data_IF_137961805044
#
_entry.id   IF_137961805044
#
_cell.length_a   1.000
_cell.length_b   1.000
_cell.length_c   1.000
_cell.angle_alpha   90.00
_cell.angle_beta   90.00
_cell.angle_gamma   90.00
#
_symmetry.space_group_name_H-M   'P 1'
#
loop_
_entity.id
_entity.type
_entity.pdbx_description
1 polymer ?
#
# COMPACT_ATOMS: atom_id res chain seq x y z
N UNK A 1 -11.49 -7.26 -1.55
CA UNK A 1 -12.76 -7.50 -1.90
C UNK A 1 -13.53 -8.57 -0.69
N UNK A 2 -12.87 -9.07 -0.88
CA UNK A 2 -13.79 -10.51 0.24
C UNK A 2 -13.72 -10.37 1.67
N UNK A 3 -12.55 -9.91 2.21
CA UNK A 3 -12.52 -9.46 3.27
C UNK A 3 -13.52 -8.46 3.55
N UNK A 4 -13.67 -6.96 2.76
CA UNK A 4 -15.05 -6.13 3.23
C UNK A 4 -16.01 -6.75 2.98
N UNK A 5 -16.39 -7.40 2.42
CA UNK A 5 -17.68 -8.21 1.78
C UNK A 5 -18.37 -8.79 3.15
N UNK A 6 -17.32 -10.01 4.13
CA UNK A 6 -17.64 -10.73 4.95
C UNK A 6 -17.66 -9.89 6.60
N UNK A 7 -16.78 -9.00 6.56
CA UNK A 7 -16.68 -8.03 7.76
C UNK A 7 -18.22 -6.95 7.81
N UNK A 8 -18.06 -6.36 6.71
CA UNK A 8 -18.74 -5.18 6.58
C UNK A 8 -20.38 -5.89 6.38
N UNK A 9 -20.67 -6.30 5.40
CA UNK A 9 -22.25 -7.43 5.36
C UNK A 9 -22.38 -8.29 6.94
N UNK A 10 -21.60 -9.20 7.63
CA UNK A 10 -21.76 -9.34 8.94
C UNK A 10 -22.19 -8.52 9.93
N UNK A 11 -21.48 -7.41 10.26
CA UNK A 11 -21.40 -6.55 10.98
C UNK A 11 -22.71 -4.83 10.70
N UNK A 12 -22.95 -4.87 9.54
CA UNK A 12 -24.30 -4.06 8.79
C UNK A 12 -25.62 -5.47 9.45
N UNK A 13 -25.63 -6.21 8.66
CA UNK A 13 -26.69 -7.67 9.26
C UNK A 13 -26.83 -7.59 10.74
N UNK A 14 -26.06 -7.42 11.52
CA UNK A 14 -25.96 -7.84 12.96
C UNK A 14 -26.40 -6.48 13.60
N UNK A 15 -25.78 -5.30 13.36
CA UNK A 15 -26.20 -4.15 14.08
C UNK A 15 -26.88 -2.95 13.61
N UNK A 16 -27.10 -2.59 12.19
CA UNK A 16 -28.25 -2.09 11.79
C UNK A 16 -29.41 -2.73 10.88
N UNK A 17 -29.57 -4.24 10.91
CA UNK A 17 -30.44 -4.44 10.72
C UNK A 17 -30.51 -4.89 9.30
N UNK A 18 -29.79 -3.88 8.42
CA UNK A 18 -30.00 -3.78 6.72
C UNK A 18 -28.37 -3.80 6.51
N UNK A 19 -28.35 -3.96 5.09
CA UNK A 19 -27.19 -4.35 3.47
C UNK A 19 -26.85 -3.05 3.82
N UNK A 20 -26.28 -2.46 3.68
CA UNK A 20 -25.84 -0.83 2.83
C UNK A 20 -24.71 -1.17 1.85
N UNK A 21 -25.66 -2.31 0.48
CA UNK A 21 -25.00 -2.86 -0.43
C UNK A 21 -24.59 -1.36 -1.01
N UNK A 22 -24.84 -0.12 -1.11
CA UNK A 22 -23.98 1.07 -2.43
C UNK A 22 -22.52 1.28 -1.21
N UNK A 23 -22.33 1.31 0.25
CA UNK A 23 -21.19 1.41 0.67
C UNK A 23 -20.33 0.18 0.55
N UNK A 24 -20.55 -0.89 0.06
CA UNK A 24 -20.06 -2.21 0.18
C UNK A 24 -19.08 -2.18 -1.22
N UNK A 25 -20.70 -1.83 -2.38
CA UNK A 25 -19.91 -2.08 -3.37
C UNK A 25 -18.86 -0.95 -4.23
N UNK A 26 -19.24 0.66 -3.75
CA UNK A 26 -17.95 1.93 -3.13
C UNK A 26 -16.39 1.02 -2.85
N UNK A 27 -16.99 0.49 -1.60
CA UNK A 27 -15.47 -0.09 -1.05
C UNK A 27 -14.79 -1.08 -1.69
N UNK A 28 -15.66 -1.95 -2.88
CA UNK A 28 -15.36 -2.89 -3.64
C UNK A 28 -14.57 -2.32 -4.90
N UNK A 29 -14.75 -1.52 -5.67
CA UNK A 29 -14.80 -0.78 -7.13
C UNK A 29 -14.23 0.28 -6.59
N UNK A 30 -14.33 0.91 -6.04
CA UNK A 30 -13.25 2.42 -6.20
C UNK A 30 -12.09 2.20 -6.29
N UNK A 31 -11.51 1.29 -4.95
CA UNK A 31 -9.82 1.54 -4.60
C UNK A 31 -9.49 0.80 -6.07
N UNK A 32 -9.96 -0.63 -6.65
CA UNK A 32 -8.88 -0.97 -7.92
C UNK A 32 -9.01 -0.14 -9.01
N UNK A 33 -10.40 0.71 -8.99
CA UNK A 33 -10.33 1.77 -10.10
C UNK A 33 -9.91 3.20 -9.93
N UNK A 34 -9.70 3.42 -8.87
CA UNK A 34 -8.43 4.38 -8.29
C UNK A 34 -7.07 4.24 -8.97
N UNK A 35 -6.58 2.64 -8.77
CA UNK A 35 -5.13 2.42 -8.93
C UNK A 35 -5.02 1.91 -10.09
N UNK A 36 -5.89 1.94 -11.04
CA UNK A 36 -6.11 1.99 -12.66
C UNK A 36 -5.59 3.47 -13.13
N UNK A 37 -6.60 4.25 -12.44
CA UNK A 37 -6.35 5.54 -13.04
C UNK A 37 -5.47 6.00 -12.74
N UNK A 38 -4.45 5.43 -11.30
CA UNK A 38 -2.85 6.36 -10.89
C UNK A 38 -1.71 5.37 -11.99
N UNK A 39 -2.10 4.31 -12.06
CA UNK A 39 -1.68 3.16 -12.59
C UNK A 39 -1.35 4.27 -14.23
N UNK A 40 -2.35 4.37 -14.79
CA UNK A 40 -2.30 5.03 -16.26
C UNK A 40 -1.51 6.32 -16.01
N UNK A 41 -1.77 7.30 -15.57
CA UNK A 41 -1.09 8.75 -15.31
C UNK A 41 0.37 7.95 -14.29
N UNK A 42 1.14 7.24 -14.54
CA UNK A 42 2.45 6.97 -14.10
C UNK A 42 3.13 6.90 -15.75
N UNK A 43 3.68 7.67 -15.58
CA UNK A 43 4.51 8.05 -17.15
C UNK A 43 6.61 7.55 -16.93
N UNK A 44 6.29 6.68 -17.56
CA UNK A 44 7.37 6.34 -17.78
C UNK A 44 8.75 7.07 -18.36
N UNK A 45 9.97 6.59 -18.54
CA UNK A 45 11.16 7.46 -18.87
C UNK A 45 11.05 7.69 -20.34
N UNK A 46 11.23 8.90 -21.46
CA UNK A 46 10.63 8.89 -22.87
C UNK A 46 12.73 8.97 -23.31
N UNK A 47 12.21 8.37 -24.75
CA UNK A 47 13.96 8.43 -25.16
C UNK A 47 14.74 9.30 -25.22
N UNK A 48 14.33 10.81 -24.89
CA UNK A 48 15.13 12.03 -24.80
C UNK A 48 16.02 11.87 -23.11
N UNK A 49 15.34 10.91 -22.63
CA UNK A 49 16.09 10.68 -21.24
C UNK A 49 16.97 9.96 -21.57
N UNK A 50 16.75 8.50 -22.43
CA UNK A 50 17.79 7.63 -23.21
C UNK A 50 18.80 8.55 -23.59
N UNK A 51 18.71 9.41 -24.62
CA UNK A 51 19.84 9.92 -25.08
C UNK A 51 20.74 10.69 -24.16
N UNK A 52 20.33 11.27 -22.91
CA UNK A 52 20.88 12.28 -22.02
C UNK A 52 21.32 10.87 -21.30
N UNK A 53 20.98 10.09 -21.05
CA UNK A 53 21.76 8.65 -19.94
C UNK A 53 23.36 8.28 -21.08
N UNK A 54 22.82 8.48 -22.77
CA UNK A 54 23.96 8.22 -23.27
C UNK A 54 25.02 8.97 -23.73
N UNK A 55 24.43 10.11 -23.60
CA UNK A 55 25.52 11.40 -23.67
C UNK A 55 26.38 11.55 -22.23
N UNK A 56 25.72 11.26 -21.53
CA UNK A 56 26.59 11.14 -19.74
C UNK A 56 27.72 9.91 -19.62
N UNK A 57 26.98 8.87 -20.09
CA UNK A 57 28.22 7.55 -20.20
C UNK A 57 29.26 7.88 -21.02
N UNK A 58 28.93 8.59 -22.48
CA UNK A 58 30.66 9.40 -23.32
C UNK A 58 30.69 10.49 -22.53
N UNK A 59 30.48 11.30 -21.58
CA UNK A 59 31.08 12.37 -21.12
C UNK A 59 32.16 11.67 -20.43
N UNK A 60 31.48 10.51 -19.60
CA UNK A 60 32.43 10.46 -18.46
C UNK A 60 33.30 9.43 -19.29
N UNK A 61 33.25 8.76 -20.23
CA UNK A 61 34.38 7.93 -20.76
C UNK A 61 35.43 8.38 -21.67
N UNK A 62 34.77 9.62 -22.11
CA UNK A 62 35.75 10.41 -23.28
C UNK A 62 36.52 11.59 -22.67
N UNK A 63 35.78 12.17 -21.97
CA UNK A 63 36.36 13.49 -20.96
C UNK A 63 36.81 13.77 -19.72
N UNK A 64 37.91 13.76 -19.49
CA UNK A 64 38.40 14.07 -18.12
C UNK A 64 38.21 14.69 -17.22
N UNK A 65 36.97 15.29 -17.71
CA UNK A 65 36.25 16.24 -16.43
C UNK A 65 35.19 16.51 -17.34
N UNK A 66 34.17 15.29 -17.38
CA UNK A 66 32.77 15.84 -17.47
C UNK A 66 31.95 16.81 -16.13
N UNK A 67 31.45 18.04 -16.64
CA UNK A 67 30.50 18.71 -16.22
C UNK A 67 28.88 18.58 -16.36
N UNK A 68 28.29 17.06 -15.69
CA UNK A 68 27.61 16.61 -15.43
C UNK A 68 26.58 17.77 -14.69
N UNK A 69 25.66 17.46 -15.38
CA UNK A 69 24.07 19.03 -14.86
C UNK A 69 23.83 18.59 -13.52
N UNK A 70 25.04 19.91 -12.54
CA UNK A 70 24.58 19.14 -11.10
C UNK A 70 25.61 18.12 -10.85
N UNK A 71 27.06 18.91 -10.35
CA UNK A 71 27.75 18.32 -9.68
C UNK A 71 27.47 18.13 -8.46
N UNK A 72 27.65 16.23 -8.28
CA UNK A 72 27.12 15.83 -6.89
C UNK A 72 27.86 16.27 -5.78
N UNK A 73 27.34 17.55 -5.62
CA UNK A 73 27.61 17.66 -3.91
C UNK A 73 27.31 17.02 -3.07
N UNK A 74 28.35 16.01 -2.59
CA UNK A 74 27.77 15.14 -1.65
C UNK A 74 27.81 16.07 0.03
N UNK A 75 26.45 16.84 0.20
CA UNK A 75 26.65 17.36 1.40
C UNK A 75 27.16 16.47 2.67
N UNK A 76 28.43 16.30 2.55
CA UNK A 76 28.82 15.60 4.01
C UNK A 76 28.48 15.96 5.48
N UNK A 77 27.59 17.03 5.47
CA UNK A 77 26.33 17.15 6.48
C UNK A 77 25.41 17.43 6.59
N UNK A 78 24.12 16.58 6.73
CA UNK A 78 22.98 16.85 7.07
C UNK A 78 22.62 18.68 7.02
N UNK A 79 21.95 19.31 6.50
CA UNK A 79 21.70 20.24 6.82
C UNK A 79 20.74 20.79 7.96
N UNK A 80 21.34 21.22 8.87
CA UNK A 80 20.92 20.93 10.43
C UNK A 80 19.46 22.58 10.13
N UNK A 81 18.60 21.88 9.28
CA UNK A 81 17.76 23.18 9.32
C UNK A 81 17.25 23.49 10.81
N UNK A 82 17.26 24.84 11.17
CA UNK A 82 17.28 25.60 12.68
C UNK A 82 15.98 24.71 12.98
N UNK A 83 16.30 24.45 14.27
CA UNK A 83 15.01 23.64 15.18
C UNK A 83 14.04 24.23 14.90
N UNK A 84 13.69 25.84 15.41
CA UNK A 84 12.69 26.26 15.22
C UNK A 84 11.63 26.15 13.37
N UNK A 85 12.45 26.28 12.68
CA UNK A 85 11.40 25.51 11.23
C UNK A 85 11.17 24.49 10.87
N UNK A 86 12.47 23.36 11.67
CA UNK A 86 11.51 21.99 11.73
C UNK A 86 10.56 21.59 12.39
N UNK A 87 10.43 22.64 13.44
CA UNK A 87 9.08 22.35 14.48
C UNK A 87 7.56 22.90 13.95
N UNK A 88 8.22 24.08 13.30
CA UNK A 88 6.79 24.57 12.50
C UNK A 88 6.55 23.89 11.48
N UNK A 89 7.29 23.68 10.27
CA UNK A 89 6.90 22.32 9.14
C UNK A 89 6.20 21.03 9.84
N UNK A 90 6.53 20.47 10.90
CA UNK A 90 6.10 19.15 11.53
C UNK A 90 5.08 19.52 12.03
N UNK A 91 4.49 20.84 12.59
CA UNK A 91 2.95 21.23 12.82
C UNK A 91 1.96 21.51 11.92
N UNK A 92 2.89 22.02 10.08
CA UNK A 92 1.94 22.16 9.38
C UNK A 92 1.89 20.89 8.47
N UNK A 93 2.69 19.85 8.83
CA UNK A 93 2.30 17.95 8.35
C UNK A 93 1.82 17.94 9.04
N UNK A 94 0.98 17.87 10.29
CA UNK A 94 0.41 17.18 11.01
C UNK A 94 -0.97 18.11 10.77
N UNK A 95 -1.18 19.31 10.30
CA UNK A 95 -2.14 19.70 10.46
C UNK A 95 -2.51 19.43 8.88
N UNK A 96 -1.52 19.42 7.76
CA UNK A 96 -2.17 19.01 6.75
C UNK A 96 -2.86 17.48 6.67
N UNK A 97 -1.87 16.68 7.56
CA UNK A 97 -2.55 15.00 7.86
C UNK A 97 -3.93 14.94 7.78
N UNK A 98 -4.59 15.87 9.18
CA UNK A 98 -5.78 15.60 9.73
C UNK A 98 -6.67 16.77 8.76
N UNK A 99 -6.37 17.73 8.12
CA UNK A 99 -7.06 18.36 7.08
C UNK A 99 -7.59 16.99 5.98
N UNK A 100 -6.78 16.67 5.68
CA UNK A 100 -6.87 15.64 3.94
C UNK A 100 -7.69 14.79 4.85
N UNK A 101 -6.98 14.25 5.63
CA UNK A 101 -8.17 12.86 6.28
C UNK A 101 -9.60 13.76 6.57
N UNK A 102 -10.07 14.32 7.49
CA UNK A 102 -11.20 15.00 7.24
C UNK A 102 -11.85 15.55 6.25
N UNK A 103 -11.15 16.16 5.63
CA UNK A 103 -12.30 16.29 3.86
C UNK A 103 -13.00 14.62 3.49
N UNK A 104 -11.97 13.48 3.82
CA UNK A 104 -12.32 12.45 2.98
C UNK A 104 -13.33 11.64 4.15
N UNK A 105 -13.54 11.62 5.40
CA UNK A 105 -14.19 11.27 6.09
C UNK A 105 -15.64 12.02 6.12
N UNK A 106 -15.12 13.81 5.92
CA UNK A 106 -16.65 14.65 5.35
C UNK A 106 -17.10 13.93 4.20
N UNK A 107 -17.00 13.91 3.06
CA UNK A 107 -17.06 13.18 1.69
C UNK A 107 -17.53 12.03 2.50
N UNK A 108 -17.14 11.03 2.74
CA UNK A 108 -17.67 9.77 3.01
C UNK A 108 -18.94 9.55 3.82
N UNK A 109 -19.05 10.19 4.65
CA UNK A 109 -20.55 10.48 5.67
C UNK A 109 -21.42 11.09 4.94
N UNK A 110 -21.15 12.27 3.91
CA UNK A 110 -22.51 12.64 2.85
C UNK A 110 -22.47 11.24 1.69
N UNK A 111 -22.16 10.17 1.80
CA UNK A 111 -22.76 9.36 1.10
C UNK A 111 -23.32 8.12 1.94
N UNK A 112 -23.51 8.51 3.11
CA UNK A 112 -24.28 7.84 4.09
C UNK A 112 -23.52 6.37 4.97
N UNK A 113 -22.11 6.36 4.60
CA UNK A 113 -21.32 5.65 5.05
C UNK A 113 -21.65 5.04 6.29
N UNK A 114 -21.45 3.56 7.15
CA UNK A 114 -21.29 3.82 8.43
C UNK A 114 -19.78 4.17 9.17
N UNK A 115 -19.48 4.28 9.84
CA UNK A 115 -17.85 4.44 10.51
C UNK A 115 -16.86 3.59 10.09
N UNK A 116 -17.42 2.04 10.09
CA UNK A 116 -16.52 1.00 9.89
C UNK A 116 -16.24 1.00 8.24
N UNK A 117 -17.55 0.94 7.65
CA UNK A 117 -17.23 1.29 6.05
C UNK A 117 -15.88 2.32 5.83
N UNK A 118 -16.69 3.66 6.58
CA UNK A 118 -15.28 4.72 6.54
C UNK A 118 -13.61 4.52 6.38
N UNK A 119 -13.56 3.42 7.66
CA UNK A 119 -12.12 2.81 8.00
C UNK A 119 -11.72 1.91 6.81
N UNK A 120 -12.60 1.08 6.73
CA UNK A 120 -12.31 0.29 5.05
C UNK A 120 -12.09 0.74 4.42
N UNK A 121 -12.84 1.75 3.80
CA UNK A 121 -12.47 2.18 2.19
C UNK A 121 -11.31 3.29 2.94
N UNK A 122 -10.78 3.83 3.68
CA UNK A 122 -9.49 5.11 3.89
C UNK A 122 -8.59 3.89 4.01
N UNK A 123 -8.59 2.88 4.76
CA UNK A 123 -7.75 1.44 4.83
C UNK A 123 -7.25 1.35 3.38
N UNK A 124 -8.41 0.96 2.37
CA UNK A 124 -7.38 0.63 0.59
C UNK A 124 -7.08 1.64 0.49
N UNK A 125 -7.82 2.65 0.30
CA UNK A 125 -7.40 4.08 -0.25
C UNK A 125 -5.61 4.27 0.32
N UNK A 126 -5.60 4.08 1.65
CA UNK A 126 -3.97 4.43 1.79
C UNK A 126 -3.19 3.31 1.28
N UNK A 127 -3.39 2.26 1.47
CA UNK A 127 -2.73 0.99 0.63
C UNK A 127 -2.71 0.77 -0.90
N UNK A 128 -3.41 1.78 -1.60
CA UNK A 128 -3.74 1.72 -3.20
C UNK A 128 -3.03 2.85 -3.50
N UNK A 129 -2.73 3.92 -2.50
CA UNK A 129 -1.85 5.24 -2.80
C UNK A 129 -0.41 4.86 -2.87
N UNK A 130 -0.17 3.89 -1.05
CA UNK A 130 1.35 3.41 -1.42
C UNK A 130 1.47 2.92 -2.36
N UNK A 131 0.81 1.83 -3.21
CA UNK A 131 1.36 1.03 -4.25
C UNK A 131 1.10 1.65 -5.61
N UNK A 132 0.53 2.47 -5.90
CA UNK A 132 0.49 3.55 -6.91
C UNK A 132 1.85 4.42 -6.57
N UNK A 133 2.40 4.94 -5.53
CA UNK A 133 3.00 6.05 -5.70
C UNK A 133 4.87 4.83 -5.56
N UNK A 134 4.81 3.37 -5.07
CA UNK A 134 5.76 2.54 -5.41
C UNK A 134 5.71 2.26 -6.78
N UNK A 135 4.83 1.93 -7.31
CA UNK A 135 5.19 1.86 -8.55
C UNK A 135 5.51 3.24 -9.67
N UNK A 136 5.15 3.85 -9.06
CA UNK A 136 5.55 5.44 -9.70
C UNK A 136 7.35 5.46 -9.44
N UNK A 137 7.95 5.05 -8.55
CA UNK A 137 9.29 4.91 -8.29
C UNK A 137 10.03 4.14 -8.58
N UNK A 138 9.38 2.90 -9.38
CA UNK A 138 10.34 2.40 -10.18
C UNK A 138 10.37 2.13 -11.55
N UNK A 139 9.27 3.00 -11.71
CA UNK A 139 8.97 3.19 -12.97
C UNK A 139 10.28 4.88 -13.22
N UNK A 140 10.57 5.29 -12.62
CA UNK A 140 11.16 6.82 -12.81
C UNK A 140 12.66 6.33 -12.41
N UNK A 141 13.01 5.66 -11.85
CA UNK A 141 14.63 5.08 -11.50
C UNK A 141 15.69 5.35 -12.61
N UNK A 142 15.36 5.15 -13.47
CA UNK A 142 16.35 6.12 -14.37
C UNK A 142 16.18 6.82 -15.22
N UNK A 143 15.07 8.22 -14.88
CA UNK A 143 14.86 9.63 -14.91
C UNK A 143 16.07 10.59 -14.37
N UNK A 144 16.46 10.76 -15.22
CA UNK A 144 17.94 12.07 -14.72
C UNK A 144 17.14 13.35 -14.27
N UNK A 145 16.16 13.87 -15.04
CA UNK A 145 15.41 14.39 -14.67
C UNK A 145 13.89 14.51 -14.03
N UNK A 146 13.32 14.31 -13.06
CA UNK A 146 11.77 14.61 -12.61
C UNK A 146 11.44 16.06 -13.22
N UNK A 147 10.43 16.03 -14.45
CA UNK A 147 10.01 16.89 -14.61
C UNK A 147 9.06 17.21 -13.28
N UNK A 148 8.86 18.21 -12.78
CA UNK A 148 8.53 18.72 -11.24
C UNK A 148 6.94 19.99 -12.18
N UNK A 149 5.95 18.74 -12.54
CA UNK A 149 5.08 20.04 -13.01
C UNK A 149 3.95 20.18 -11.60
N UNK A 150 3.61 21.50 -11.57
CA UNK A 150 2.69 22.60 -10.69
C UNK A 150 1.94 21.21 -9.96
N UNK A 151 1.08 20.88 -10.99
CA UNK A 151 0.62 19.61 -10.93
C UNK A 151 0.07 18.41 -10.10
N UNK A 152 1.76 18.19 -10.53
CA UNK A 152 2.25 16.75 -9.58
C UNK A 152 2.70 16.98 -7.84
N UNK A 153 2.99 18.22 -7.68
CA UNK A 153 3.38 19.23 -6.57
C UNK A 153 1.77 18.57 -6.00
N UNK A 154 0.50 19.47 -6.00
CA UNK A 154 -0.10 19.60 -5.41
C UNK A 154 -0.84 17.96 -5.23
N UNK A 155 -0.89 17.03 -5.90
CA UNK A 155 -1.34 15.83 -5.92
C UNK A 155 -0.71 15.25 -5.21
N UNK A 156 0.76 15.42 -4.96
CA UNK A 156 1.19 14.55 -4.24
C UNK A 156 1.24 15.44 -2.92
N UNK A 157 1.31 16.64 -2.50
CA UNK A 157 1.07 17.07 -1.31
C UNK A 157 -0.53 16.33 -0.63
N UNK A 158 -1.60 15.97 -0.92
CA UNK A 158 -3.01 15.51 -1.22
C UNK A 158 -2.53 14.13 -0.75
N UNK A 159 -1.76 13.50 -1.34
CA UNK A 159 -1.58 11.69 -1.66
C UNK A 159 -0.71 11.23 -0.09
N UNK A 160 0.34 12.09 -0.37
CA UNK A 160 1.65 12.03 1.03
C UNK A 160 0.79 10.93 1.84
N UNK A 161 0.24 11.87 2.96
CA UNK A 161 -0.52 11.00 4.26
C UNK A 161 -0.91 9.95 3.69
N UNK A 162 -2.07 9.47 2.95
CA UNK A 162 -2.40 8.43 2.31
C UNK A 162 -1.15 7.17 2.38
N UNK A 163 -0.33 7.68 1.38
CA UNK A 163 0.84 7.26 1.46
C UNK A 163 1.79 6.71 2.53
N UNK A 164 2.06 7.78 3.17
CA UNK A 164 2.59 7.35 4.62
C UNK A 164 1.61 6.78 5.59
N UNK A 165 0.48 6.58 5.32
CA UNK A 165 -0.03 5.67 6.33
C UNK A 165 -0.61 3.96 5.59
N UNK A 166 -0.88 3.86 4.40
CA UNK A 166 -0.71 3.01 3.49
C UNK A 166 0.97 2.25 3.86
N UNK A 167 2.03 2.66 3.62
CA UNK A 167 3.12 2.23 3.63
C UNK A 167 3.46 1.31 5.15
N UNK A 168 2.99 2.19 6.26
CA UNK A 168 2.92 1.98 7.93
C UNK A 168 1.92 0.40 7.67
N UNK A 169 0.83 0.36 6.80
CA UNK A 169 0.09 -0.79 7.41
C UNK A 169 0.75 -1.96 6.77
N UNK A 170 1.34 -1.56 5.10
CA UNK A 170 1.88 -2.63 4.31
C UNK A 170 3.41 -3.31 5.15
N UNK A 171 4.19 -2.23 5.73
CA UNK A 171 4.99 -2.55 6.24
C UNK A 171 4.63 -3.42 7.77
N UNK A 172 3.85 -2.94 8.32
CA UNK A 172 3.60 -3.76 9.47
C UNK A 172 3.03 -5.04 9.34
N UNK A 173 1.99 -5.21 8.34
CA UNK A 173 1.49 -6.56 8.14
C UNK A 173 2.24 -7.75 7.56
N UNK A 174 3.34 -6.99 7.11
CA UNK A 174 4.75 -7.98 6.93
C UNK A 174 5.45 -8.29 8.09
N UNK A 175 5.14 -7.50 9.45
CA UNK A 175 5.62 -7.94 10.38
C UNK A 175 4.82 -9.00 11.23
N UNK A 176 3.08 -9.07 10.99
CA UNK A 176 2.39 -9.61 12.24
C UNK A 176 2.70 -11.21 11.72
N UNK A 177 4.03 -11.57 12.32
CA UNK A 177 4.14 -13.22 12.34
C UNK A 177 3.13 -13.47 13.39
N UNK A 178 1.96 -12.91 14.20
CA UNK A 178 0.65 -13.35 14.73
C UNK A 178 -0.01 -13.69 14.24
N UNK A 179 -0.11 -13.21 12.52
CA UNK A 179 -1.34 -13.58 11.31
C UNK A 179 -0.56 -15.08 10.61
N UNK A 180 0.40 -15.59 10.31
CA UNK A 180 0.66 -16.51 10.49
C UNK A 180 0.61 -17.42 11.43
N UNK A 181 1.04 -17.16 12.72
CA UNK A 181 0.78 -18.11 13.63
C UNK A 181 -0.20 -18.42 13.87
N UNK A 182 -1.40 -17.26 13.96
CA UNK A 182 -3.15 -17.56 14.11
C UNK A 182 -3.41 -18.54 12.90
N UNK A 183 -3.05 -17.92 11.92
CA UNK A 183 -3.36 -19.19 10.60
C UNK A 183 -3.16 -20.27 10.62
N UNK A 184 -1.53 -20.45 11.30
CA UNK A 184 -1.52 -21.48 11.33
C UNK A 184 -2.22 -22.59 12.34
N UNK A 185 -2.50 -21.92 13.54
CA UNK A 185 -3.11 -22.40 14.19
C UNK A 185 -4.55 -22.59 14.21
N UNK A 186 -5.01 -22.08 13.42
CA UNK A 186 -6.74 -22.06 12.67
C UNK A 186 -6.79 -22.74 11.46
N UNK A 187 -5.65 -22.92 10.94
CA UNK A 187 -5.20 -24.04 9.65
C UNK A 187 -5.16 -25.23 9.89
N UNK A 188 -3.49 -24.94 10.22
CA UNK A 188 -2.48 -26.00 10.67
C UNK A 188 -2.93 -27.49 11.90
N UNK A 189 -3.34 -27.02 12.87
CA UNK A 189 -3.49 -27.85 13.90
C UNK A 189 -5.07 -28.71 14.14
N UNK A 190 -5.93 -27.96 13.06
CA UNK A 190 -6.87 -28.99 13.17
C UNK A 190 -6.81 -30.30 12.01
N UNK A 191 -6.15 -29.80 11.02
CA UNK A 191 -5.76 -30.10 9.86
C UNK A 191 -4.68 -31.70 10.39
N UNK A 192 -3.83 -31.00 11.36
CA UNK A 192 -2.78 -32.18 11.76
C UNK A 192 -3.48 -33.34 12.39
N UNK A 193 -4.86 -32.77 13.21
CA UNK A 193 -5.45 -33.82 13.79
C UNK A 193 -6.01 -34.61 13.26
N UNK A 194 -7.21 -34.33 12.01
CA UNK A 194 -7.35 -34.83 11.22
C UNK A 194 -6.69 -36.39 10.52
N UNK A 195 -5.71 -35.37 9.86
CA UNK A 195 -4.51 -36.42 9.57
C UNK A 195 -4.28 -37.61 10.36
N UNK A 196 -3.51 -37.38 11.53
CA UNK A 196 -3.46 -38.33 12.56
C UNK A 196 -4.74 -39.67 12.97
N UNK A 197 -5.95 -38.82 12.87
CA UNK A 197 -6.94 -39.83 13.10
C UNK A 197 -6.99 -40.66 11.44
N UNK A 198 -7.22 -40.02 10.58
CA UNK A 198 -7.24 -41.18 9.78
C UNK A 198 -6.19 -42.08 9.55
N UNK A 199 -4.55 -41.78 9.98
CA UNK A 199 -3.85 -42.86 9.94
C UNK A 199 -3.95 -43.91 11.10
N UNK A 200 -4.42 -43.25 12.04
CA UNK A 200 -4.57 -44.70 13.10
C UNK A 200 -6.06 -45.34 12.59
N UNK A 201 -6.87 -44.95 11.74
CA UNK A 201 -8.10 -45.31 10.96
C UNK A 201 -7.24 -46.84 9.83
N UNK A 202 -6.69 -45.92 9.23
CA UNK A 202 -6.22 -47.39 8.36
C UNK A 202 -5.19 -48.24 8.96
N UNK A 203 -4.44 -47.72 9.94
CA UNK A 203 -3.77 -49.05 10.77
C UNK A 203 -4.43 -49.65 11.32
N UNK A 204 -6.30 -49.14 11.47
CA UNK A 204 -6.75 -50.40 12.51
C UNK A 204 -7.91 -50.63 11.44
N UNK A 205 -7.80 -51.00 10.25
CA UNK A 205 -8.28 -51.35 8.90
C UNK A 205 -7.81 -52.38 8.96
N UNK A 206 -6.12 -52.25 8.53
CA UNK A 206 -5.32 -53.34 8.31
C UNK A 206 -4.83 -54.14 8.78
N UNK A 207 -4.84 -53.64 10.29
CA UNK A 207 -5.16 -55.08 11.40
C UNK A 207 -6.07 -55.52 11.22
N UNK A 208 -7.85 -55.42 10.98
CA UNK A 208 -8.65 -56.12 11.04
C UNK A 208 -8.95 -57.04 9.94
N UNK A 209 -8.04 -56.46 8.68
CA UNK A 209 -7.92 -57.37 7.50
C UNK A 209 -7.40 -58.72 7.53
N UNK A 210 -5.84 -58.54 8.66
CA UNK A 210 -4.82 -59.66 8.55
C UNK A 210 -5.85 -60.41 9.76
N UNK A 211 -6.26 -59.91 10.51
CA UNK A 211 -7.55 -61.16 11.36
C UNK A 211 -8.01 -61.83 10.78
N UNK A 212 -8.65 -61.36 9.39
CA UNK A 212 -10.14 -62.16 9.01
C UNK A 212 -8.89 -63.46 7.77
N UNK A 213 -7.86 -63.35 7.43
CA UNK A 213 -6.71 -64.51 6.30
C UNK A 213 -6.10 -65.11 7.69
#
# INVERSE_FOLDING_TARGET
ALFALSIEGTFESIFYGRVLWTAILINIVVPPLLMAALGFSIKTPDRENSKKIFNYIRAILLSGDPKLANQLSIKTKPDKMKPLLNTIFSFLWIITFFLVFGIIFYVLNRFSFNPLSMFVFVFFLAIVSFLAYRINQVAKIYSIEPRKNVMTSVTDFLFIPFVTVGRKLTDGISQINVFLFLLDFVIEAPFKGLFSFFEQWFLFLQNKREELE
#
